data_IF_464561430084
#
_entry.id   IF_464561430084
#
_cell.length_a   1.000
_cell.length_b   1.000
_cell.length_c   1.000
_cell.angle_alpha   90.00
_cell.angle_beta   90.00
_cell.angle_gamma   90.00
#
_symmetry.space_group_name_H-M   'P 1'
#
loop_
_entity.id
_entity.type
_entity.pdbx_description
1 polymer ?
#
# COMPACT_ATOMS: atom_id res chain seq x y z
N UNK A 1 -25.55 3.40 -2.89
CA UNK A 1 -23.99 3.39 -3.19
C UNK A 1 -23.50 1.48 -2.84
N UNK A 2 -22.49 1.24 -3.65
CA UNK A 2 -21.98 0.36 -3.26
C UNK A 2 -21.18 -0.08 -2.16
N UNK A 3 -21.25 -0.95 -1.38
CA UNK A 3 -20.41 -1.75 -0.22
C UNK A 3 -19.13 -1.02 -0.52
N UNK A 4 -18.56 -0.32 0.41
CA UNK A 4 -16.80 -0.49 0.22
C UNK A 4 -16.03 -1.77 0.36
N UNK A 5 -14.73 -1.93 -0.45
CA UNK A 5 -14.22 -2.70 -0.65
C UNK A 5 -13.40 -3.26 0.68
N UNK A 6 -13.00 -2.84 1.00
CA UNK A 6 -12.01 -2.58 2.50
C UNK A 6 -12.52 -1.89 4.02
N UNK A 7 -12.80 -2.52 5.10
CA UNK A 7 -13.50 -1.62 6.10
C UNK A 7 -12.58 -2.26 7.31
N UNK A 8 -12.42 -1.20 7.61
CA UNK A 8 -12.32 -1.20 9.25
C UNK A 8 -13.13 -0.87 10.61
N UNK A 9 -13.81 -1.42 11.40
CA UNK A 9 -14.29 -1.21 12.21
C UNK A 9 -14.12 -1.16 13.75
N UNK A 10 -14.01 -0.03 14.23
CA UNK A 10 -13.52 -0.10 15.42
C UNK A 10 -12.21 -0.89 16.31
N UNK A 11 -11.48 -1.29 15.55
CA UNK A 11 -9.85 -1.83 15.16
C UNK A 11 -8.94 -1.39 16.06
N UNK A 12 -9.05 -2.25 17.32
CA UNK A 12 -7.84 -2.24 18.13
C UNK A 12 -6.64 -3.46 17.79
N UNK A 13 -5.74 -2.78 17.96
CA UNK A 13 -3.90 -3.88 17.51
C UNK A 13 -3.30 -3.09 18.70
N UNK A 14 -2.48 -4.01 20.14
CA UNK A 14 -1.77 -4.34 20.55
C UNK A 14 -0.48 -4.80 20.73
N UNK A 15 0.72 -4.38 20.98
CA UNK A 15 1.99 -5.01 21.09
C UNK A 15 2.33 -5.01 22.74
N UNK A 16 2.12 -6.80 23.08
CA UNK A 16 2.20 -6.54 24.37
C UNK A 16 0.80 -6.61 25.26
N UNK A 17 1.50 -4.79 25.53
CA UNK A 17 1.02 -3.98 26.47
C UNK A 17 0.53 -2.55 26.15
N UNK A 18 1.58 -2.46 24.55
CA UNK A 18 1.07 -1.64 24.20
C UNK A 18 0.40 -1.17 23.24
N UNK A 19 -0.70 -0.52 23.24
CA UNK A 19 -2.04 -0.23 22.33
C UNK A 19 -1.73 0.39 21.05
N UNK A 20 -1.25 -0.23 19.94
CA UNK A 20 -1.09 0.63 18.71
C UNK A 20 -1.97 1.35 17.89
N UNK A 21 -3.03 0.65 17.83
CA UNK A 21 -4.57 0.83 16.53
C UNK A 21 -5.52 1.48 17.81
N UNK A 22 -6.48 2.36 17.88
CA UNK A 22 -7.27 2.91 19.74
C UNK A 22 -8.63 2.89 18.58
N UNK A 23 -9.49 1.91 18.28
CA UNK A 23 -10.73 2.14 17.48
C UNK A 23 -11.00 2.71 16.53
N UNK A 24 -9.73 2.13 15.70
CA UNK A 24 -9.63 2.69 14.34
C UNK A 24 -10.81 2.15 13.32
N UNK A 25 -11.56 3.58 12.87
CA UNK A 25 -12.48 3.00 11.41
C UNK A 25 -12.15 3.49 10.06
N UNK A 26 -12.25 3.35 9.35
CA UNK A 26 -12.19 3.83 7.96
C UNK A 26 -12.69 2.68 6.65
N UNK A 27 -12.56 3.15 5.34
CA UNK A 27 -13.33 2.64 4.56
C UNK A 27 -12.36 2.53 3.27
N UNK A 28 -12.12 1.92 2.84
CA UNK A 28 -11.85 2.16 0.53
C UNK A 28 -12.81 1.79 -0.01
N UNK A 29 -13.19 2.09 -0.96
CA UNK A 29 -14.19 2.09 -2.23
C UNK A 29 -13.35 1.02 -3.13
N UNK A 30 -14.58 0.41 -4.15
CA UNK A 30 -13.45 -0.42 -5.24
C UNK A 30 -13.44 0.91 -6.34
N UNK A 31 -11.90 1.19 -6.83
CA UNK A 31 -11.75 1.91 -7.41
C UNK A 31 -11.02 3.41 -7.07
N UNK A 32 -11.05 3.43 -5.97
CA UNK A 32 -10.80 4.88 -4.72
C UNK A 32 -9.42 4.85 -4.53
N UNK A 33 -8.43 5.49 -4.72
CA UNK A 33 -7.03 5.55 -4.31
C UNK A 33 -7.56 6.64 -2.57
N UNK A 34 -7.43 5.69 -1.43
CA UNK A 34 -7.18 6.09 0.09
C UNK A 34 -5.63 6.63 0.53
N UNK A 35 -5.56 7.54 1.00
CA UNK A 35 -4.40 7.94 1.41
C UNK A 35 -4.77 8.00 2.87
N UNK A 36 -3.60 7.24 3.57
CA UNK A 36 -3.22 7.27 5.40
C UNK A 36 -1.83 7.98 5.71
N UNK A 37 -1.80 9.32 5.80
CA UNK A 37 -1.11 9.97 6.28
C UNK A 37 -1.18 10.30 7.79
N UNK A 38 -0.05 10.31 7.89
CA UNK A 38 0.70 10.57 9.85
C UNK A 38 2.18 10.58 10.07
N UNK A 39 2.59 10.84 11.04
CA UNK A 39 3.71 10.67 11.97
C UNK A 39 4.41 9.49 11.51
N UNK A 40 5.84 8.97 12.17
CA UNK A 40 6.32 7.83 12.44
C UNK A 40 5.93 7.63 14.13
N UNK A 41 5.62 6.03 13.23
CA UNK A 41 4.89 5.59 14.98
C UNK A 41 3.70 6.11 15.41
N UNK A 42 2.41 6.99 13.94
CA UNK A 42 1.37 7.06 14.15
C UNK A 42 0.45 5.61 14.61
N UNK A 43 1.17 4.35 13.60
CA UNK A 43 0.35 3.08 13.70
C UNK A 43 -0.15 2.81 12.52
N UNK A 44 0.45 3.20 11.01
CA UNK A 44 0.10 3.20 9.80
C UNK A 44 0.62 1.72 8.97
N UNK A 45 1.42 0.97 9.65
CA UNK A 45 2.41 0.03 8.88
C UNK A 45 1.39 -0.96 9.77
N UNK A 46 0.89 -0.42 11.13
CA UNK A 46 0.46 -1.82 11.97
C UNK A 46 -1.16 -1.83 11.39
N UNK A 47 -1.71 -0.55 10.68
CA UNK A 47 -2.56 -1.00 10.11
C UNK A 47 -3.01 -1.77 8.82
N UNK A 48 -2.13 -1.68 8.07
CA UNK A 48 -1.83 -2.21 7.34
C UNK A 48 -1.16 -3.63 7.43
N UNK A 49 -0.66 -4.23 8.23
CA UNK A 49 0.10 -5.78 8.37
C UNK A 49 -1.24 -6.15 9.01
N UNK A 50 -2.14 -5.46 9.65
CA UNK A 50 -2.92 -6.16 10.77
C UNK A 50 -4.33 -6.79 9.29
N UNK A 51 -4.41 -6.34 8.20
CA UNK A 51 -5.11 -6.95 7.11
C UNK A 51 -4.52 -8.24 6.77
N UNK A 52 -3.15 -8.73 7.12
CA UNK A 52 -2.33 -9.65 6.74
C UNK A 52 -3.02 -10.30 8.24
N UNK A 53 -3.04 -10.12 9.20
CA UNK A 53 -3.09 -10.78 10.85
C UNK A 53 -1.97 -10.84 11.83
N UNK A 54 -1.20 -9.92 10.73
CA UNK A 54 0.38 -10.11 11.72
C UNK A 54 0.78 -8.57 11.92
N UNK A 55 0.33 -7.65 12.52
CA UNK A 55 -0.42 -8.53 14.45
C UNK A 55 -1.95 -8.45 13.95
N UNK A 56 -2.22 -9.40 14.64
CA UNK A 56 -3.99 -9.89 14.66
C UNK A 56 -4.20 -8.37 15.67
N UNK A 57 -5.82 -8.34 15.00
CA UNK A 57 -6.68 -7.21 15.81
C UNK A 57 -7.13 -7.78 17.23
N UNK A 58 -7.10 -7.57 18.37
CA UNK A 58 -7.84 -7.53 19.75
C UNK A 58 -9.25 -7.07 19.48
N UNK A 59 -10.15 -6.14 19.05
CA UNK A 59 -11.18 -5.66 19.04
C UNK A 59 -11.69 -5.16 18.04
N UNK A 60 -12.99 -5.39 16.97
CA UNK A 60 -13.16 -4.31 16.48
C UNK A 60 -13.58 -5.98 15.22
N UNK A 61 -13.39 -5.29 13.68
CA UNK A 61 -13.59 -6.00 12.42
C UNK A 61 -13.39 -5.42 11.22
N UNK A 62 -12.28 -6.41 10.44
CA UNK A 62 -11.48 -6.31 9.23
C UNK A 62 -12.32 -7.01 8.03
N UNK A 63 -13.49 -6.31 7.29
CA UNK A 63 -14.32 -6.78 6.18
C UNK A 63 -13.61 -6.12 4.69
N UNK A 64 -13.05 -7.30 4.14
CA UNK A 64 -12.70 -7.13 2.45
C UNK A 64 -13.90 -7.86 1.32
N UNK A 65 -14.69 -6.86 0.83
CA UNK A 65 -15.54 -7.27 -0.14
C UNK A 65 -16.67 -7.64 0.67
N UNK A 66 -17.03 -7.90 1.67
CA UNK A 66 -17.85 -8.07 2.80
C UNK A 66 -18.04 -8.99 3.58
N UNK A 67 -16.26 -9.69 3.04
CA UNK A 67 -16.09 -10.84 4.13
C UNK A 67 -15.58 -10.54 4.88
N UNK A 68 -15.43 -10.89 6.42
CA UNK A 68 -14.59 -10.70 7.62
C UNK A 68 -13.33 -11.48 7.42
N UNK A 69 -11.98 -10.82 7.45
CA UNK A 69 -10.97 -11.41 7.49
C UNK A 69 -10.41 -10.98 8.72
N UNK A 70 -10.52 -10.26 9.87
CA UNK A 70 -9.67 -10.19 11.12
C UNK A 70 -9.19 -11.20 11.60
N UNK A 71 -9.90 -12.69 11.21
CA UNK A 71 -9.12 -13.80 12.19
C UNK A 71 -8.49 -14.69 10.99
N UNK A 72 -8.69 -14.41 9.80
CA UNK A 72 -8.19 -15.33 8.39
C UNK A 72 -6.67 -15.32 8.48
N UNK A 73 -6.10 -16.54 7.49
CA UNK A 73 -4.69 -16.47 7.69
C UNK A 73 -4.03 -15.84 6.24
N UNK A 74 -2.62 -15.52 6.61
CA UNK A 74 -2.16 -14.55 5.77
C UNK A 74 -2.44 -14.90 4.14
N UNK A 75 -2.29 -16.11 4.05
CA UNK A 75 -2.60 -16.77 2.64
C UNK A 75 -3.67 -16.53 1.74
N UNK A 76 -4.44 -16.55 3.35
CA UNK A 76 -6.09 -16.54 2.43
C UNK A 76 -6.87 -15.37 2.38
N UNK A 77 -5.87 -14.24 2.79
CA UNK A 77 -6.35 -12.94 2.41
C UNK A 77 -5.20 -12.69 1.09
N UNK A 78 -4.50 -13.07 1.06
CA UNK A 78 -3.64 -12.32 -0.29
C UNK A 78 -4.35 -13.56 -1.23
N UNK A 79 -4.33 -14.91 -1.44
CA UNK A 79 -5.42 -15.35 -2.29
C UNK A 79 -6.97 -14.64 -2.91
N UNK A 80 -7.15 -13.98 -1.57
CA UNK A 80 -8.74 -12.83 -2.08
C UNK A 80 -8.38 -11.76 -2.86
N UNK A 81 -7.15 -11.56 -3.41
CA UNK A 81 -6.88 -10.74 -4.20
C UNK A 81 -6.37 -8.94 -3.67
N UNK A 82 -6.08 -9.64 -2.41
CA UNK A 82 -5.04 -8.01 -1.62
C UNK A 82 -3.66 -8.27 -1.57
N UNK A 83 -2.91 -7.26 -2.38
CA UNK A 83 -1.37 -7.26 -2.07
C UNK A 83 -0.99 -6.22 -1.55
N UNK A 84 0.35 -6.50 -0.93
CA UNK A 84 1.20 -5.42 -0.31
C UNK A 84 2.13 -5.33 -1.09
N UNK A 85 2.78 -4.07 -1.00
CA UNK A 85 4.33 -3.74 -1.32
C UNK A 85 4.64 -2.83 0.16
N UNK A 86 5.75 -3.61 0.99
CA UNK A 86 5.84 -3.30 1.91
C UNK A 86 7.20 -2.10 2.05
N UNK A 87 7.06 -1.49 3.22
CA UNK A 87 8.38 -0.65 3.66
C UNK A 87 10.10 -1.38 3.41
N UNK A 88 10.64 -0.61 3.26
CA UNK A 88 12.31 -1.56 3.05
C UNK A 88 11.74 -2.16 1.71
N UNK A 89 10.38 -1.97 0.99
CA UNK A 89 10.67 -2.97 -0.09
C UNK A 89 10.69 -3.96 -0.09
N UNK A 90 11.37 -5.08 1.17
CA UNK A 90 11.30 -6.41 0.86
C UNK A 90 11.44 -7.46 -0.30
N UNK A 91 12.43 -7.00 -1.14
CA UNK A 91 12.74 -7.87 -2.21
C UNK A 91 13.30 -9.12 -2.08
N UNK A 92 14.11 -10.04 -2.75
CA UNK A 92 14.44 -11.08 -2.50
C UNK A 92 15.71 -10.75 -3.10
N UNK A 93 16.67 -10.54 -2.35
CA UNK A 93 18.21 -9.77 -2.85
C UNK A 93 19.03 -10.63 -3.88
N UNK A 94 18.97 -12.58 -3.93
CA UNK A 94 19.70 -13.09 -4.45
C UNK A 94 19.00 -13.45 -5.68
N UNK A 95 18.17 -13.09 -6.16
CA UNK A 95 16.89 -13.71 -7.19
C UNK A 95 17.16 -12.45 -7.92
N UNK A 96 16.93 -12.54 -9.11
CA UNK A 96 16.80 -12.26 -10.08
C UNK A 96 15.70 -11.06 -10.34
N UNK A 97 15.71 -9.77 -11.22
CA UNK A 97 14.31 -9.00 -11.35
C UNK A 97 13.30 -10.43 -11.63
N UNK A 98 13.62 -10.92 -12.75
CA UNK A 98 12.60 -11.93 -13.04
C UNK A 98 12.04 -12.79 -12.18
N UNK A 99 12.72 -13.60 -11.14
CA UNK A 99 12.45 -14.31 -10.32
C UNK A 99 11.92 -13.60 -9.38
N UNK A 100 12.22 -12.65 -8.74
CA UNK A 100 11.35 -11.58 -7.86
C UNK A 100 10.28 -11.42 -8.41
N UNK A 101 9.96 -11.07 -9.85
CA UNK A 101 8.45 -10.97 -10.16
C UNK A 101 7.69 -12.17 -10.33
N UNK A 102 8.26 -13.56 -10.59
CA UNK A 102 7.46 -14.70 -10.52
C UNK A 102 7.20 -15.01 -9.17
N UNK A 103 7.87 -14.77 -7.95
CA UNK A 103 7.25 -14.27 -6.77
C UNK A 103 5.45 -14.28 -6.16
N UNK A 104 5.48 -13.09 -7.09
CA UNK A 104 4.46 -12.46 -6.87
C UNK A 104 3.23 -13.19 -7.40
N UNK A 105 3.14 -14.26 -8.46
CA UNK A 105 2.56 -14.78 -8.83
C UNK A 105 1.60 -15.98 -7.88
N UNK A 106 2.59 -16.39 -6.64
CA UNK A 106 2.65 -17.37 -5.70
C UNK A 106 0.78 -17.59 -5.14
N UNK A 107 0.31 -16.36 -5.76
CA UNK A 107 -0.87 -16.50 -4.59
C UNK A 107 -2.19 -17.11 -5.53
N UNK A 108 -2.02 -16.56 -6.75
CA UNK A 108 -2.73 -17.21 -8.31
C UNK A 108 -2.17 -17.92 -9.17
N UNK A 109 -1.11 -18.33 -8.55
CA UNK A 109 -0.81 -19.52 -9.57
C UNK A 109 -0.19 -18.78 -11.05
N UNK A 110 1.13 -19.81 -11.75
CA UNK A 110 1.75 -19.54 -12.59
C UNK A 110 1.04 -19.19 -14.43
N UNK A 111 -0.24 -19.62 -14.44
CA UNK A 111 -1.01 -19.42 -15.50
C UNK A 111 -0.81 -18.04 -16.51
N UNK A 112 -0.94 -16.94 -16.18
CA UNK A 112 -0.76 -16.02 -16.42
C UNK A 112 0.57 -14.83 -16.27
N UNK A 113 1.68 -15.77 -15.92
CA UNK A 113 2.50 -15.23 -15.21
C UNK A 113 3.36 -14.40 -16.60
N UNK A 114 3.82 -14.88 -17.77
CA UNK A 114 4.19 -14.43 -18.50
C UNK A 114 3.28 -13.29 -19.34
N UNK A 115 2.20 -12.95 -19.28
CA UNK A 115 1.17 -11.63 -19.54
C UNK A 115 1.82 -10.82 -18.78
N UNK A 116 1.60 -11.19 -17.49
CA UNK A 116 1.43 -10.24 -16.17
C UNK A 116 3.05 -9.56 -16.20
N UNK A 117 3.94 -10.26 -16.29
CA UNK A 117 5.12 -10.18 -16.32
C UNK A 117 5.86 -9.58 -17.30
N UNK A 118 5.40 -9.50 -18.85
CA UNK A 118 5.69 -8.43 -20.09
C UNK A 118 4.50 -7.37 -19.69
N UNK A 119 3.62 -7.36 -18.95
CA UNK A 119 2.60 -6.07 -18.58
C UNK A 119 3.13 -4.69 -17.59
N UNK A 120 4.23 -5.72 -16.62
CA UNK A 120 5.59 -5.32 -15.43
C UNK A 120 6.28 -4.39 -16.37
N UNK A 121 7.17 -5.39 -17.23
CA UNK A 121 8.00 -4.53 -17.98
C UNK A 121 7.59 -3.30 -18.83
N UNK A 122 6.28 -3.35 -19.27
CA UNK A 122 5.54 -2.18 -20.06
C UNK A 122 5.26 -0.93 -19.29
N UNK A 123 4.76 -1.48 -18.02
CA UNK A 123 4.52 -0.31 -16.73
C UNK A 123 6.23 0.30 -16.08
N UNK A 124 7.40 -0.92 -15.83
CA UNK A 124 8.55 -0.37 -15.24
C UNK A 124 9.22 -0.94 -15.99
N UNK A 125 10.05 0.04 -17.56
CA UNK A 125 11.01 -0.36 -18.36
C UNK A 125 11.84 -0.53 -17.89
N UNK A 126 12.95 0.15 -16.88
CA UNK A 126 13.99 0.38 -15.93
C UNK A 126 13.91 -1.24 -15.42
N UNK A 127 13.18 -2.19 -14.74
CA UNK A 127 13.21 -3.69 -14.73
C UNK A 127 13.64 -4.15 -15.67
N UNK A 128 12.63 -4.19 -17.19
CA UNK A 128 13.21 -4.85 -18.50
C UNK A 128 14.73 -5.06 -18.59
N UNK A 129 15.05 -3.77 -18.88
CA UNK A 129 16.54 -2.94 -18.96
C UNK A 129 17.89 -4.33 -18.07
N UNK A 130 16.66 -4.56 -16.86
CA UNK A 130 17.51 -5.15 -15.69
C UNK A 130 17.23 -6.49 -15.84
N UNK A 131 16.45 -7.49 -15.98
CA UNK A 131 15.44 -8.56 -16.37
C UNK A 131 16.44 -9.19 -15.49
N UNK A 132 17.37 -10.12 -16.00
CA UNK A 132 18.47 -11.05 -15.49
C UNK A 132 19.87 -10.69 -14.24
N UNK A 133 19.09 -9.04 -13.77
CA UNK A 133 20.08 -8.92 -12.71
C UNK A 133 19.69 -8.90 -11.18
N UNK A 134 20.60 -9.57 -10.49
CA UNK A 134 20.25 -9.17 -9.23
C UNK A 134 19.59 -8.19 -8.38
N UNK A 135 18.90 -8.08 -7.87
CA UNK A 135 17.90 -7.25 -7.28
C UNK A 135 18.57 -6.63 -5.89
N UNK A 136 19.39 -7.54 -5.32
CA UNK A 136 20.35 -6.38 -4.51
C UNK A 136 20.90 -5.52 -5.34
N UNK A 137 21.68 -5.73 -6.53
CA UNK A 137 22.24 -4.84 -6.86
C UNK A 137 21.60 -3.45 -7.87
N UNK A 138 20.54 -3.62 -7.78
CA UNK A 138 19.66 -2.39 -7.88
C UNK A 138 19.53 -0.96 -7.07
N UNK A 139 19.25 0.12 -7.54
CA UNK A 139 19.00 1.47 -6.56
C UNK A 139 18.07 1.31 -6.21
N UNK A 140 18.30 2.09 -4.63
CA UNK A 140 16.66 2.07 -4.04
C UNK A 140 15.29 2.17 -4.99
N UNK A 141 15.22 3.13 -5.81
CA UNK A 141 14.29 3.16 -6.20
C UNK A 141 14.05 2.20 -7.60
N UNK A 142 14.52 1.66 -8.28
CA UNK A 142 14.45 0.49 -9.18
C UNK A 142 14.11 -0.92 -7.83
N UNK A 143 14.59 -1.03 -6.80
CA UNK A 143 14.05 -2.22 -5.55
C UNK A 143 12.80 -1.75 -5.63
N UNK A 144 11.90 -0.33 -5.33
CA UNK A 144 10.83 -0.21 -5.29
C UNK A 144 9.60 0.08 -6.18
N UNK A 145 10.40 0.00 -7.43
CA UNK A 145 10.02 -0.34 -8.24
C UNK A 145 9.41 -2.04 -9.01
N UNK A 146 10.50 -2.74 -8.17
CA UNK A 146 10.29 -4.17 -8.50
C UNK A 146 9.67 -4.60 -7.15
N UNK A 147 9.46 -4.12 -5.81
CA UNK A 147 8.25 -4.28 -5.00
C UNK A 147 6.99 -4.05 -5.05
N UNK A 148 6.60 -3.00 -5.82
CA UNK A 148 5.27 -2.71 -6.25
C UNK A 148 5.11 -4.16 -7.53
N UNK A 149 6.13 -3.99 -8.75
CA UNK A 149 5.91 -4.56 -9.69
C UNK A 149 5.04 -6.22 -9.40
N UNK A 150 6.25 -6.67 -8.17
CA UNK A 150 6.23 -8.27 -7.40
C UNK A 150 4.76 -8.55 -7.07
N UNK A 151 4.02 -7.09 -6.19
CA UNK A 151 2.83 -7.27 -6.05
C UNK A 151 1.52 -7.14 -6.80
N UNK A 152 1.71 -6.43 -7.67
CA UNK A 152 0.77 -6.45 -9.02
C UNK A 152 0.93 -8.08 -9.86
N UNK A 153 2.01 -8.94 -9.86
CA UNK A 153 2.08 -9.72 -10.45
C UNK A 153 0.76 -10.92 -9.99
N UNK A 154 0.16 -10.45 -8.85
CA UNK A 154 -1.06 -11.37 -8.45
C UNK A 154 -2.11 -10.97 -8.44
N UNK A 155 -2.09 -10.21 -9.27
CA UNK A 155 -4.07 -9.53 -9.82
C UNK A 155 -4.41 -8.63 -9.17
N UNK A 156 -4.22 -7.96 -8.27
CA UNK A 156 -4.70 -7.65 -6.73
C UNK A 156 -6.26 -6.84 -7.23
N UNK A 157 -7.00 -7.34 -6.64
CA UNK A 157 -8.07 -6.41 -6.76
C UNK A 157 -7.74 -4.61 -5.70
N UNK A 158 -6.95 -5.12 -4.52
CA UNK A 158 -6.47 -3.98 -4.18
C UNK A 158 -5.18 -3.62 -3.70
N UNK A 159 -4.34 -2.91 -4.40
CA UNK A 159 -2.75 -2.79 -3.83
C UNK A 159 -2.70 -1.65 -2.64
N UNK A 160 -2.21 -2.49 -1.30
CA UNK A 160 -1.63 -1.80 -0.21
C UNK A 160 -0.11 -1.40 -0.32
N UNK A 161 0.26 0.22 -0.18
CA UNK A 161 1.59 0.15 0.01
C UNK A 161 1.81 1.02 0.86
N UNK A 162 2.69 0.73 1.36
CA UNK A 162 3.21 1.41 2.54
C UNK A 162 5.03 2.21 2.32
N UNK A 163 4.66 3.44 2.73
CA UNK A 163 5.99 4.08 2.73
C UNK A 163 6.38 4.37 0.94
N UNK A 164 6.30 3.97 0.01
CA UNK A 164 6.51 3.89 -1.30
C UNK A 164 7.66 4.88 -1.63
N UNK A 165 7.52 5.89 -0.92
CA UNK A 165 8.62 7.30 -1.57
C UNK A 165 9.64 7.49 -0.64
N UNK A 166 9.90 6.27 0.65
CA UNK A 166 10.87 6.63 1.25
C UNK A 166 12.29 6.74 1.22
N UNK A 167 13.12 7.64 1.57
CA UNK A 167 14.56 7.38 1.52
C UNK A 167 14.89 7.81 -0.24
N UNK A 168 13.87 8.30 -1.19
CA UNK A 168 13.97 7.79 -2.90
C UNK A 168 14.32 9.31 -3.22
N UNK A 169 15.07 9.65 -4.15
CA UNK A 169 15.33 10.42 -5.35
C UNK A 169 14.14 11.26 -5.74
N UNK A 170 13.65 12.58 -5.55
CA UNK A 170 12.68 13.28 -6.11
C UNK A 170 12.08 13.08 -7.39
N UNK A 171 12.78 12.49 -8.16
CA UNK A 171 12.78 12.03 -10.00
C UNK A 171 11.80 10.48 -9.44
N UNK A 172 12.84 10.07 -9.12
CA UNK A 172 11.70 8.36 -8.53
C UNK A 172 10.66 8.62 -8.20
N UNK A 173 10.26 9.35 -6.78
CA UNK A 173 9.25 9.43 -6.24
C UNK A 173 7.81 10.02 -7.25
N UNK A 174 8.25 10.93 -8.34
CA UNK A 174 7.89 11.60 -9.30
C UNK A 174 7.42 10.47 -10.18
N UNK A 175 7.93 9.19 -10.32
CA UNK A 175 8.03 8.28 -11.42
C UNK A 175 6.65 7.15 -10.83
N UNK A 176 7.06 7.11 -9.70
CA UNK A 176 6.28 6.31 -8.94
C UNK A 176 5.26 6.57 -8.88
N UNK A 177 4.99 7.66 -8.47
CA UNK A 177 3.40 8.24 -8.01
C UNK A 177 2.55 9.02 -9.26
N UNK A 178 3.35 8.44 -10.53
CA UNK A 178 3.21 8.71 -11.91
C UNK A 178 2.09 7.28 -12.27
N UNK A 179 2.85 6.23 -12.26
CA UNK A 179 2.57 5.07 -12.06
C UNK A 179 1.26 4.49 -11.46
N UNK A 180 1.47 4.82 -10.39
CA UNK A 180 0.54 4.91 -9.48
C UNK A 180 -0.90 5.53 -9.99
N UNK A 181 -0.57 6.62 -10.48
CA UNK A 181 -1.84 7.73 -10.81
C UNK A 181 -2.45 7.05 -12.65
N UNK A 182 -1.28 6.02 -13.13
CA UNK A 182 -2.03 5.42 -14.18
C UNK A 182 -2.91 3.93 -13.75
N UNK A 183 -2.19 3.59 -13.11
CA UNK A 183 -2.94 1.88 -12.56
C UNK A 183 -4.37 2.73 -11.60
N UNK A 184 -4.82 3.64 -10.83
CA UNK A 184 -5.72 4.08 -10.51
C UNK A 184 -6.48 4.65 -11.70
N UNK A 185 -5.95 4.76 -12.92
CA UNK A 185 -6.87 5.39 -13.81
C UNK A 185 -7.66 4.44 -14.66
N UNK A 186 -7.00 3.11 -14.40
CA UNK A 186 -7.05 2.04 -15.06
C UNK A 186 -8.37 1.52 -14.19
N UNK A 187 -8.45 1.82 -13.02
CA UNK A 187 -9.62 1.56 -12.14
C UNK A 187 -9.45 0.30 -11.14
N UNK A 188 -7.94 0.37 -10.84
CA UNK A 188 -7.34 -0.20 -9.59
C UNK A 188 -7.76 0.36 -8.49
N UNK A 189 -8.02 -0.38 -7.10
CA UNK A 189 -8.41 0.12 -5.67
C UNK A 189 -6.75 0.24 -4.84
N UNK A 190 -6.46 1.48 -4.94
CA UNK A 190 -5.04 1.60 -4.22
C UNK A 190 -5.69 2.29 -2.40
N UNK A 191 -4.42 1.41 -1.85
CA UNK A 191 -4.66 1.96 -0.26
C UNK A 191 -2.95 1.96 -0.06
N UNK A 192 -2.63 3.55 0.46
CA UNK A 192 -1.42 3.60 0.44
C UNK A 192 -1.25 4.50 1.92
N UNK A 193 -0.07 4.16 2.29
CA UNK A 193 -0.04 5.13 4.02
C UNK A 193 1.61 5.59 3.35
N UNK A 194 1.47 7.14 4.07
CA UNK A 194 2.84 7.86 3.28
C UNK A 194 2.82 8.92 4.97
N UNK A 195 3.92 9.29 4.93
CA UNK A 195 4.64 9.75 5.86
C UNK A 195 4.59 11.75 5.32
N UNK A 196 4.77 11.24 3.88
CA UNK A 196 5.27 12.85 2.93
C UNK A 196 3.60 12.68 2.29
N UNK A 197 2.82 13.66 2.86
CA UNK A 197 1.33 13.85 2.82
C UNK A 197 1.51 14.34 0.93
N UNK A 198 2.34 14.90 1.13
CA UNK A 198 1.78 15.77 -0.55
C UNK A 198 1.28 14.71 -1.73
N UNK A 199 2.95 14.17 -2.48
CA UNK A 199 2.15 13.44 -3.29
C UNK A 199 0.81 12.69 -2.87
N UNK A 200 0.97 11.67 -2.05
CA UNK A 200 -0.19 10.77 -1.24
C UNK A 200 -1.59 11.74 -1.34
N UNK A 201 -1.65 12.93 -0.84
CA UNK A 201 -3.23 13.27 -1.19
C UNK A 201 -3.42 14.05 -2.01
N UNK A 202 -2.30 14.56 -2.98
CA UNK A 202 -2.47 14.72 -4.26
C UNK A 202 -2.65 13.70 -5.35
N UNK A 203 -2.43 12.24 -5.18
CA UNK A 203 -3.07 11.33 -5.48
C UNK A 203 -4.56 10.81 -5.58
N UNK A 204 -5.10 10.86 -4.48
CA UNK A 204 -5.83 10.26 -3.86
C UNK A 204 -7.09 10.71 -3.96
N UNK A 205 -8.25 10.17 -3.77
CA UNK A 205 -9.52 10.80 -4.07
C UNK A 205 -10.05 11.76 -2.55
N UNK A 206 -9.70 10.47 -1.42
CA UNK A 206 -10.30 10.86 -0.05
C UNK A 206 -8.40 10.42 0.96
N UNK A 207 -8.26 11.07 1.94
CA UNK A 207 -7.50 11.34 2.71
C UNK A 207 -8.17 10.71 4.49
N UNK A 208 -7.32 10.37 4.98
CA UNK A 208 -7.36 10.18 6.50
C UNK A 208 -6.07 10.66 7.64
N UNK A 209 -6.48 10.99 8.15
CA UNK A 209 -5.19 11.64 9.75
C UNK A 209 -5.03 10.34 10.37
N UNK A 210 -4.04 10.27 10.79
CA UNK A 210 -3.58 8.94 11.99
C UNK A 210 -2.75 10.01 12.75
N UNK A 211 -3.14 9.71 14.40
CA UNK A 211 -2.42 10.74 15.30
C UNK A 211 -2.34 9.59 16.09
N UNK A 212 -1.34 8.70 16.87
CA UNK A 212 -1.47 8.04 18.08
C UNK A 212 -2.17 6.82 18.15
N UNK A 213 -2.34 6.11 17.10
CA UNK A 213 -3.21 4.91 16.67
C UNK A 213 -4.80 5.46 16.50
N UNK A 214 -4.92 6.58 16.08
CA UNK A 214 -6.22 7.44 16.05
C UNK A 214 -6.51 7.79 14.50
N UNK A 215 -7.78 7.91 14.18
CA UNK A 215 -8.20 8.60 12.91
C UNK A 215 -8.58 9.76 13.63
N UNK A 216 -7.69 10.70 13.20
CA UNK A 216 -8.50 12.14 13.31
C UNK A 216 -9.62 13.10 12.32
N UNK A 217 -9.18 12.84 11.33
CA UNK A 217 -8.95 13.79 10.81
C UNK A 217 -9.51 12.47 9.10
N UNK A 218 -10.20 13.28 7.97
CA UNK A 218 -10.95 12.54 7.23
C UNK A 218 -11.64 13.48 6.17
N UNK A 219 -11.23 13.66 4.95
CA UNK A 219 -12.12 14.22 3.89
C UNK A 219 -11.40 13.77 2.66
N UNK A 220 -11.21 14.50 1.73
CA UNK A 220 -11.17 14.41 0.07
C UNK A 220 -9.42 15.10 -0.04
N UNK A 221 -8.84 14.25 -0.37
CA UNK A 221 -7.03 14.77 -0.92
C UNK A 221 -7.44 16.06 -0.73
N UNK A 222 -7.80 17.34 -1.53
CA UNK A 222 -7.81 18.27 -2.30
C UNK A 222 -8.41 19.10 -0.87
N UNK A 223 -8.94 18.66 0.08
CA UNK A 223 -9.77 19.36 0.87
C UNK A 223 -8.69 19.16 2.04
N UNK A 224 -7.80 18.02 2.61
CA UNK A 224 -6.76 17.59 3.50
C UNK A 224 -5.36 18.39 2.64
N UNK A 225 -4.67 18.70 1.80
CA UNK A 225 -4.00 19.54 1.01
C UNK A 225 -4.08 21.09 1.50
N UNK A 226 -5.70 21.53 1.77
CA UNK A 226 -6.07 22.94 2.37
C UNK A 226 -5.90 23.26 3.58
N UNK A 227 -5.92 22.02 4.32
CA UNK A 227 -6.53 22.11 5.69
C UNK A 227 -4.77 22.35 6.65
N UNK A 228 -5.20 23.33 7.45
CA UNK A 228 -4.01 24.07 7.94
C UNK A 228 -3.36 23.43 8.96
N UNK A 229 -4.03 22.49 9.55
CA UNK A 229 -3.60 21.30 10.34
C UNK A 229 -2.60 20.68 9.94
N UNK A 230 -3.20 19.87 8.61
CA UNK A 230 -2.34 19.35 7.88
C UNK A 230 -1.05 19.49 7.46
N UNK A 231 -1.45 20.42 6.84
CA UNK A 231 -0.21 21.55 6.14
C UNK A 231 0.87 21.77 7.15
N UNK A 232 0.62 22.52 8.46
CA UNK A 232 1.55 22.29 9.52
C UNK A 232 2.12 21.83 9.77
N UNK A 233 1.44 20.14 10.02
CA UNK A 233 2.07 19.15 10.55
C UNK A 233 3.07 18.08 9.32
N UNK A 234 2.10 18.04 8.04
CA UNK A 234 2.73 16.84 7.21
C UNK A 234 3.00 17.52 5.85
N UNK A 235 2.90 18.95 5.69
CA UNK A 235 3.38 19.19 4.57
C UNK A 235 4.37 20.34 4.30
N UNK A 236 5.39 20.45 5.28
CA UNK A 236 6.51 21.22 5.39
C UNK A 236 5.87 22.56 5.49
N UNK A 237 5.01 23.13 6.62
CA UNK A 237 4.61 24.32 6.54
C UNK A 237 5.48 24.96 6.84
N UNK A 238 5.73 26.82 6.04
CA UNK A 238 5.76 27.94 6.67
C UNK A 238 4.81 28.58 7.14
#
# INVERSE_FOLDING_TARGET
MSAPMLQFHNVDVFYGVIQALKQVSLEVNKGETVALIGANGAGKSTLLMSVFGQPRIRNGQILFCGEDISHKSTHYVATGGIAQAPEGRRIFPDMSVEENLLMGTIPVGNQHAAEDMQSMFDLFPRLKERRNQRAMTLSGGEQQMLAIARALMSRPKLLLLDEPSLGLAPIVVKQIFQTLRELARNGMTIFLVEQNAHHALKLSDRGYVMVNGQIRLSGSGEALLKDPEVRKAYLGGV
#
